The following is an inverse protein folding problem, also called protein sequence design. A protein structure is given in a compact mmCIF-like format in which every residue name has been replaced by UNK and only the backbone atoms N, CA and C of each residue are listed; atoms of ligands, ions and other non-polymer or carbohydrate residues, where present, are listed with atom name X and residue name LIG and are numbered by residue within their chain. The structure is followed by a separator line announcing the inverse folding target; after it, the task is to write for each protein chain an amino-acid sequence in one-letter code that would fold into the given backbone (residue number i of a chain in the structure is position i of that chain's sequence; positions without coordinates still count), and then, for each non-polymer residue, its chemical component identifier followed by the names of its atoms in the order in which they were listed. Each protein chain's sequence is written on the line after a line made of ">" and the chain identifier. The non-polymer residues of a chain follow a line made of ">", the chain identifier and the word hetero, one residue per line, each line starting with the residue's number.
data_IF_823944778499
#
_entry.id   IF_823944778499
#
_cell.length_a   1.000
_cell.length_b   1.000
_cell.length_c   1.000
_cell.angle_alpha   90.00
_cell.angle_beta   90.00
_cell.angle_gamma   90.00
#
_symmetry.space_group_name_H-M   'P 1'
#
loop_
_entity.id
_entity.type
_entity.pdbx_description
1 polymer ?
#
# COMPACT_ATOMS: atom_id res chain seq x y z
N UNK A 1 6.06 -30.63 -19.51
CA UNK A 1 6.38 -28.94 -19.43
C UNK A 1 7.15 -29.05 -18.18
N UNK A 2 8.60 -28.32 -17.57
CA UNK A 2 9.04 -28.51 -16.46
C UNK A 2 8.59 -26.92 -15.78
N UNK A 3 8.04 -27.24 -14.23
CA UNK A 3 7.86 -26.43 -13.40
C UNK A 3 9.09 -26.14 -13.09
N UNK A 4 8.93 -24.64 -12.99
CA UNK A 4 10.65 -23.60 -12.25
C UNK A 4 10.07 -23.57 -10.87
N UNK A 5 9.16 -23.39 -10.23
CA UNK A 5 8.36 -23.55 -9.29
C UNK A 5 9.03 -24.70 -8.02
N UNK A 6 9.51 -24.31 -6.82
CA UNK A 6 9.70 -25.39 -6.25
C UNK A 6 7.92 -25.80 -5.24
N UNK A 7 8.41 -27.52 -5.16
CA UNK A 7 7.50 -28.08 -4.78
C UNK A 7 7.01 -27.65 -3.48
N UNK A 8 7.77 -26.73 -2.23
CA UNK A 8 6.93 -26.13 -1.20
C UNK A 8 6.30 -25.06 -1.64
N UNK A 9 6.49 -24.17 -2.52
CA UNK A 9 5.64 -23.06 -3.32
C UNK A 9 4.88 -23.38 -3.86
N UNK A 10 3.95 -24.40 -4.56
CA UNK A 10 3.77 -24.87 -5.14
C UNK A 10 2.31 -25.77 -4.14
N UNK A 11 2.54 -25.71 -2.98
CA UNK A 11 1.83 -26.25 -1.84
C UNK A 11 1.23 -25.32 -0.88
N UNK A 12 1.72 -24.09 -1.28
CA UNK A 12 1.59 -23.07 -0.20
C UNK A 12 -0.35 -22.28 -0.77
N UNK A 13 -1.63 -22.26 -0.29
CA UNK A 13 -2.46 -21.60 -0.74
C UNK A 13 -2.66 -20.36 -0.94
N UNK A 14 -3.05 -19.62 -1.85
CA UNK A 14 -3.34 -18.13 -1.80
C UNK A 14 -4.24 -17.68 0.11
N UNK A 15 -3.77 -16.58 0.18
CA UNK A 15 -4.79 -15.70 0.95
C UNK A 15 -6.47 -15.68 0.92
N UNK A 16 -7.22 -16.47 1.45
CA UNK A 16 -8.29 -16.07 1.23
C UNK A 16 -9.21 -14.57 1.35
N UNK A 17 -8.32 -13.73 2.21
CA UNK A 17 -8.42 -12.93 2.63
C UNK A 17 -9.07 -11.98 1.13
N UNK A 18 -7.97 -11.92 0.32
CA UNK A 18 -8.16 -11.76 -0.75
C UNK A 18 -9.40 -11.77 -1.45
N UNK A 19 -9.35 -13.08 -1.80
CA UNK A 19 -10.73 -13.65 -2.45
C UNK A 19 -12.08 -13.05 -1.73
N UNK A 20 -11.99 -12.80 -0.78
CA UNK A 20 -13.28 -12.79 0.28
C UNK A 20 -13.56 -11.10 -0.46
N UNK A 21 -12.20 -9.92 -0.58
CA UNK A 21 -12.68 -8.66 -1.07
C UNK A 21 -12.66 -9.01 -2.27
N UNK A 22 -12.26 -9.51 -3.39
CA UNK A 22 -12.94 -9.57 -4.93
C UNK A 22 -14.46 -10.08 -4.69
N UNK A 23 -14.70 -10.99 -4.09
CA UNK A 23 -16.78 -11.14 -3.81
C UNK A 23 -17.52 -10.08 -3.10
N UNK A 24 -16.65 -9.04 -2.17
CA UNK A 24 -17.10 -7.93 -1.99
C UNK A 24 -17.36 -6.65 -2.97
N UNK A 25 -16.44 -6.61 -3.67
CA UNK A 25 -16.11 -5.42 -4.79
C UNK A 25 -17.16 -5.80 -6.09
N UNK A 26 -17.51 -6.83 -6.45
CA UNK A 26 -19.17 -7.16 -6.99
C UNK A 26 -20.27 -6.72 -6.74
N UNK A 27 -20.29 -6.55 -5.25
CA UNK A 27 -21.67 -6.44 -4.39
C UNK A 27 -22.26 -4.85 -4.55
N UNK A 28 -23.07 -4.28 -4.99
CA UNK A 28 -23.03 -3.38 -5.44
C UNK A 28 -23.92 -2.46 -4.54
N UNK A 29 -24.78 -3.53 -3.50
CA UNK A 29 -25.59 -2.70 -2.04
C UNK A 29 -24.68 -3.09 -0.93
N UNK A 30 -23.80 -3.56 -0.90
CA UNK A 30 -22.90 -3.84 0.04
C UNK A 30 -22.13 -2.97 0.77
N UNK A 31 -21.62 -2.43 2.07
CA UNK A 31 -20.92 -1.32 2.47
C UNK A 31 -19.76 -2.56 3.02
N UNK A 32 -18.70 -2.27 2.85
CA UNK A 32 -17.64 -3.17 3.20
C UNK A 32 -16.71 -2.39 4.57
N UNK A 33 -17.06 -2.97 5.32
CA UNK A 33 -15.67 -2.58 6.57
C UNK A 33 -14.54 -3.44 6.93
N UNK A 34 -13.83 -3.99 5.97
CA UNK A 34 -13.43 -5.27 5.96
C UNK A 34 -11.90 -4.52 5.92
N UNK A 35 -11.65 -3.58 4.94
CA UNK A 35 -10.89 -2.62 4.60
C UNK A 35 -10.31 -1.35 5.49
N UNK A 36 -9.50 -1.03 6.38
CA UNK A 36 -9.16 0.32 6.73
C UNK A 36 -8.66 0.93 5.76
N UNK A 37 -9.38 1.77 5.23
CA UNK A 37 -8.74 2.90 4.41
C UNK A 37 -9.96 4.52 4.60
N UNK A 38 -9.16 5.75 4.33
CA UNK A 38 -10.21 6.70 4.07
C UNK A 38 -11.08 6.73 3.24
N UNK A 39 -12.70 7.42 3.41
CA UNK A 39 -13.20 7.46 2.63
C UNK A 39 -12.79 9.09 2.01
N UNK A 40 -12.02 9.46 1.83
CA UNK A 40 -11.86 10.24 1.35
C UNK A 40 -10.58 10.95 0.31
N UNK A 41 -10.75 11.90 -0.62
CA UNK A 41 -9.39 11.79 -1.33
C UNK A 41 -8.39 12.64 -0.53
N UNK A 42 -6.76 12.37 -1.22
CA UNK A 42 -6.06 13.07 -0.25
C UNK A 42 -5.81 14.37 -0.71
N UNK A 43 -5.79 15.04 0.47
CA UNK A 43 -5.96 16.53 0.40
C UNK A 43 -5.02 16.91 -0.69
N UNK A 44 -5.18 18.15 -1.71
CA UNK A 44 -4.51 18.80 -2.64
C UNK A 44 -3.47 19.26 -2.32
N UNK A 45 -3.06 19.70 -1.37
CA UNK A 45 -1.58 20.03 -0.75
C UNK A 45 -0.94 18.98 -0.58
N UNK A 46 -1.14 18.14 -0.50
CA UNK A 46 -0.61 16.53 -0.15
C UNK A 46 -0.41 15.70 -1.38
N UNK A 47 -1.16 15.97 -1.62
CA UNK A 47 -0.71 15.51 -3.75
C UNK A 47 -0.31 16.13 -4.25
N UNK A 48 -0.02 17.57 -3.92
CA UNK A 48 0.66 18.17 -5.35
C UNK A 48 2.60 18.22 -4.83
N UNK A 49 2.31 17.77 -3.54
CA UNK A 49 3.86 17.88 -2.85
C UNK A 49 4.10 16.31 -3.76
N UNK A 50 3.65 15.75 -3.20
CA UNK A 50 3.68 14.22 -3.85
C UNK A 50 4.45 14.37 -5.45
N UNK A 51 3.44 15.11 -6.44
CA UNK A 51 3.60 15.11 -7.76
C UNK A 51 5.18 16.02 -7.54
N UNK A 52 5.03 17.32 -7.16
CA UNK A 52 6.43 17.81 -6.72
C UNK A 52 7.75 16.99 -6.82
N UNK A 53 7.47 16.28 -5.65
CA UNK A 53 8.68 15.43 -5.52
C UNK A 53 8.74 13.65 -6.92
N UNK A 54 8.16 13.86 -7.55
CA UNK A 54 8.70 12.95 -8.78
C UNK A 54 8.97 13.83 -9.75
N UNK A 55 8.84 15.49 -9.89
CA UNK A 55 9.09 16.11 -11.15
C UNK A 55 10.49 16.08 -10.82
N UNK A 56 10.73 16.29 -9.03
CA UNK A 56 12.27 17.00 -9.09
C UNK A 56 13.41 15.70 -8.95
N UNK A 57 12.55 14.15 -9.25
CA UNK A 57 13.72 13.34 -9.53
C UNK A 57 13.62 12.49 -7.93
N UNK A 58 13.00 13.04 -7.13
CA UNK A 58 13.40 12.01 -5.81
C UNK A 58 12.92 10.34 -5.81
N UNK A 59 13.55 9.74 -6.86
CA UNK A 59 12.86 8.64 -6.71
C UNK A 59 14.11 7.62 -6.28
N UNK A 60 15.00 7.76 -5.47
CA UNK A 60 15.74 6.90 -4.80
C UNK A 60 15.47 6.24 -2.99
N UNK A 61 16.28 4.76 -3.01
CA UNK A 61 15.98 4.36 -1.87
C UNK A 61 16.95 5.01 -0.81
N UNK A 62 16.04 4.79 0.65
CA UNK A 62 16.58 4.83 1.56
C UNK A 62 17.74 4.23 2.21
N UNK A 63 18.16 4.27 3.10
CA UNK A 63 18.78 3.02 3.98
C UNK A 63 17.56 2.45 4.52
N UNK A 64 17.84 1.38 5.03
CA UNK A 64 17.08 -0.16 5.49
C UNK A 64 15.98 0.81 6.62
N UNK A 65 16.33 1.68 7.75
CA UNK A 65 15.92 2.43 8.53
C UNK A 65 15.12 3.33 8.20
N UNK A 66 14.87 3.62 7.01
CA UNK A 66 13.89 4.95 6.06
C UNK A 66 14.45 5.95 6.03
N UNK A 67 13.94 6.86 5.41
CA UNK A 67 14.12 8.59 5.37
C UNK A 67 14.13 9.40 6.67
N UNK A 68 15.41 9.79 7.17
CA UNK A 68 15.63 10.62 8.63
C UNK A 68 14.97 11.41 8.53
N UNK A 69 14.58 12.22 7.65
CA UNK A 69 13.93 13.48 7.96
C UNK A 69 12.35 13.32 8.05
N UNK A 70 12.18 12.39 7.58
CA UNK A 70 10.36 11.97 7.69
C UNK A 70 10.20 11.18 8.80
N UNK A 71 10.80 10.63 9.37
CA UNK A 71 11.28 10.04 10.73
C UNK A 71 10.68 11.62 11.95
N UNK A 72 12.17 12.57 11.19
CA UNK A 72 11.95 13.68 12.13
C UNK A 72 10.58 14.12 12.00
N UNK A 73 10.09 14.34 10.97
CA UNK A 73 8.43 15.08 10.65
C UNK A 73 7.47 14.53 11.81
N UNK A 74 7.30 12.79 11.38
CA UNK A 74 7.04 11.93 12.34
C UNK A 74 6.65 12.47 13.86
N UNK A 75 8.03 12.33 13.86
CA UNK A 75 8.65 12.38 15.59
C UNK A 75 7.57 13.84 16.37
N UNK A 76 7.79 14.83 15.76
CA UNK A 76 6.85 16.08 15.80
C UNK A 76 6.01 16.32 15.71
N UNK A 77 4.99 15.82 15.05
CA UNK A 77 3.65 15.42 14.58
C UNK A 77 3.12 14.89 16.08
N UNK A 78 3.79 13.37 16.34
CA UNK A 78 3.27 12.75 17.88
C UNK A 78 3.39 13.18 18.82
N UNK A 79 4.45 13.93 18.99
CA UNK A 79 4.72 14.61 20.09
C UNK A 79 4.18 16.24 20.17
#
# INVERSE_FOLDING_TARGET
>A
MRNPLSKTITTIEPSGIRKFFDIVSEMDDAISLGVGEPDFDTPWHIRDEGIFSLEKGRTFYTSNAGLKELKQEIAKYIY
#
